data_IF_452496297419
#
_entry.id   IF_452496297419
#
_cell.length_a   1.000
_cell.length_b   1.000
_cell.length_c   1.000
_cell.angle_alpha   90.00
_cell.angle_beta   90.00
_cell.angle_gamma   90.00
#
_symmetry.space_group_name_H-M   'P 1'
#
loop_
_entity.id
_entity.type
_entity.pdbx_description
1 polymer ?
#
# COMPACT_ATOMS: atom_id res chain seq x y z
N UNK A 1 0.54 14.88 -5.95
CA UNK A 1 2.22 15.25 -6.00
C UNK A 1 2.07 15.62 -4.26
N UNK A 2 2.93 14.69 -3.67
CA UNK A 2 4.02 14.78 -2.78
C UNK A 2 4.62 16.27 -2.79
N UNK A 3 4.52 17.46 -2.45
CA UNK A 3 5.47 18.60 -2.74
C UNK A 3 6.32 18.26 -1.86
N UNK A 4 7.74 18.09 -2.59
CA UNK A 4 8.99 18.30 -1.84
C UNK A 4 10.07 16.65 -1.11
N UNK A 5 8.95 15.55 -1.25
CA UNK A 5 9.46 14.28 -0.70
C UNK A 5 9.72 13.67 -2.25
N UNK A 6 11.21 12.98 -2.28
CA UNK A 6 11.52 11.47 -3.35
C UNK A 6 11.11 10.69 -3.01
N UNK A 7 9.96 9.77 -3.72
CA UNK A 7 9.80 8.49 -3.35
C UNK A 7 10.61 7.40 -3.79
N UNK A 8 10.96 6.88 -2.94
CA UNK A 8 12.12 5.59 -2.46
C UNK A 8 11.83 4.41 -2.00
N UNK A 9 12.28 3.10 -2.66
CA UNK A 9 11.55 1.71 -2.32
C UNK A 9 12.79 1.07 -2.78
N UNK A 10 13.18 0.01 -1.82
CA UNK A 10 13.91 -0.96 -1.74
C UNK A 10 13.18 -2.49 -1.81
N UNK A 11 13.47 -3.29 -2.96
CA UNK A 11 12.82 -4.35 -3.23
C UNK A 11 13.29 -5.09 -2.83
N UNK A 12 12.76 -6.41 -2.04
CA UNK A 12 14.14 -7.40 -1.89
C UNK A 12 13.06 -8.43 -2.32
N UNK A 13 13.51 -9.45 -3.40
CA UNK A 13 13.42 -10.85 -3.38
C UNK A 13 14.21 -12.00 -3.32
N UNK A 14 13.99 -13.22 -3.00
CA UNK A 14 14.84 -14.11 -3.62
C UNK A 14 15.43 -14.41 -5.07
N UNK A 15 14.46 -14.21 -6.07
CA UNK A 15 14.72 -14.19 -7.85
C UNK A 15 14.93 -13.18 -8.18
N UNK A 16 15.01 -11.75 -7.41
CA UNK A 16 14.97 -10.96 -7.70
C UNK A 16 15.86 -10.80 -9.06
N UNK A 17 16.48 -11.17 -9.09
CA UNK A 17 17.62 -11.13 -10.88
C UNK A 17 16.56 -11.61 -12.16
N UNK A 18 15.55 -12.43 -11.58
CA UNK A 18 15.35 -12.77 -12.94
C UNK A 18 13.89 -12.12 -12.80
N UNK A 19 13.28 -11.12 -11.73
CA UNK A 19 11.69 -10.83 -11.91
C UNK A 19 12.29 -9.11 -11.93
N UNK A 20 13.64 -8.74 -12.20
CA UNK A 20 13.66 -7.29 -12.07
C UNK A 20 13.28 -6.69 -13.45
N UNK A 21 13.97 -7.15 -14.50
CA UNK A 21 13.44 -7.24 -15.94
C UNK A 21 12.42 -7.19 -15.97
N UNK A 22 11.54 -8.18 -15.96
CA UNK A 22 9.86 -8.45 -15.99
C UNK A 22 9.32 -7.08 -15.45
N UNK A 23 9.58 -7.03 -14.57
CA UNK A 23 8.81 -5.55 -13.23
C UNK A 23 8.97 -4.29 -14.25
N UNK A 24 10.00 -3.90 -14.16
CA UNK A 24 10.65 -3.24 -15.11
C UNK A 24 9.38 -2.62 -16.94
N UNK A 25 9.38 -3.89 -17.41
CA UNK A 25 8.75 -4.00 -19.02
C UNK A 25 7.28 -3.82 -18.44
N UNK A 26 6.46 -4.41 -17.51
CA UNK A 26 5.04 -4.42 -17.16
C UNK A 26 4.94 -2.72 -16.71
N UNK A 27 5.71 -2.91 -15.63
CA UNK A 27 5.34 -1.24 -15.24
C UNK A 27 6.69 0.26 -15.51
N UNK A 28 6.59 0.46 -16.42
CA UNK A 28 7.52 1.40 -17.30
C UNK A 28 8.06 2.87 -16.50
N UNK A 29 6.31 3.31 -15.78
CA UNK A 29 6.41 4.35 -15.14
C UNK A 29 7.37 4.23 -13.71
N UNK A 30 7.64 3.26 -13.60
CA UNK A 30 8.49 3.04 -12.27
C UNK A 30 9.95 3.84 -12.57
N UNK A 31 10.33 3.65 -13.77
CA UNK A 31 11.64 4.57 -13.81
C UNK A 31 11.54 6.02 -13.29
N UNK A 32 10.43 6.67 -13.13
CA UNK A 32 10.72 7.90 -12.50
C UNK A 32 10.52 7.93 -11.10
N UNK A 33 10.92 6.74 -10.05
CA UNK A 33 11.26 6.45 -8.63
C UNK A 33 12.68 6.10 -8.59
N UNK A 34 12.90 6.36 -7.10
CA UNK A 34 14.19 5.66 -6.87
C UNK A 34 14.10 4.69 -6.58
N UNK A 35 14.34 3.26 -6.93
CA UNK A 35 14.05 1.82 -7.14
C UNK A 35 15.66 0.87 -6.66
N UNK A 36 15.52 0.55 -5.62
CA UNK A 36 16.61 -0.38 -5.29
C UNK A 36 16.51 -2.16 -5.48
N UNK A 37 17.05 -2.85 -5.84
CA UNK A 37 16.30 -4.22 -6.10
C UNK A 37 17.51 -4.64 -5.61
N UNK A 38 17.47 -5.87 -4.50
CA UNK A 38 18.37 -6.84 -4.23
C UNK A 38 17.81 -8.15 -3.93
N UNK A 39 18.43 -9.07 -4.17
CA UNK A 39 18.09 -10.52 -4.12
C UNK A 39 18.75 -11.32 -2.99
N UNK A 40 17.52 -11.60 -2.05
CA UNK A 40 17.67 -12.14 -0.74
C UNK A 40 17.10 -12.96 -0.39
N UNK A 41 16.85 -14.07 0.69
CA UNK A 41 16.11 -14.80 1.33
C UNK A 41 15.58 -14.21 2.38
N UNK A 42 14.31 -13.64 2.62
CA UNK A 42 13.71 -12.97 3.91
C UNK A 42 14.12 -13.88 4.93
N UNK A 43 14.43 -13.44 6.19
CA UNK A 43 14.77 -13.85 7.02
C UNK A 43 16.09 -14.65 7.53
N UNK A 44 17.06 -14.15 6.02
CA UNK A 44 18.26 -14.45 6.04
C UNK A 44 19.15 -13.60 6.56
N UNK A 45 20.00 -13.97 7.03
CA UNK A 45 21.56 -12.40 7.94
C UNK A 45 21.87 -11.58 6.65
N UNK A 46 21.93 -11.69 5.44
CA UNK A 46 21.94 -10.49 4.39
C UNK A 46 20.61 -10.02 4.43
N UNK A 47 19.43 -10.43 4.34
CA UNK A 47 18.17 -9.70 4.39
C UNK A 47 18.24 -8.49 5.52
N UNK A 48 18.76 -9.27 6.81
CA UNK A 48 18.72 -8.24 8.20
C UNK A 48 19.72 -7.10 7.96
N UNK A 49 20.62 -7.53 7.17
CA UNK A 49 21.98 -6.43 7.10
C UNK A 49 21.50 -5.34 6.07
N UNK A 50 20.93 -5.79 5.03
CA UNK A 50 20.29 -4.83 4.18
C UNK A 50 19.31 -4.31 4.77
N UNK A 51 18.36 -4.90 5.70
CA UNK A 51 17.65 -3.86 6.00
C UNK A 51 17.91 -2.95 7.20
N UNK A 52 19.25 -2.97 8.22
CA UNK A 52 19.70 -2.53 9.27
C UNK A 52 20.52 -0.93 8.53
N UNK A 53 21.05 -0.95 7.19
CA UNK A 53 21.69 -0.37 6.39
C UNK A 53 20.30 1.47 6.06
N UNK A 54 19.28 0.71 6.18
CA UNK A 54 17.89 1.38 5.64
C UNK A 54 17.24 2.25 7.06
N UNK A 55 17.38 1.63 7.96
CA UNK A 55 16.41 2.01 9.32
C UNK A 55 16.47 3.35 9.43
N UNK A 56 17.18 4.17 9.29
CA UNK A 56 17.49 5.70 9.27
C UNK A 56 16.33 6.56 8.95
N UNK A 57 15.80 5.77 7.67
CA UNK A 57 15.62 6.76 6.64
C UNK A 57 13.91 5.78 6.16
N UNK A 58 13.82 5.01 6.98
CA UNK A 58 12.76 3.62 6.62
C UNK A 58 11.42 4.19 7.18
N UNK A 59 10.27 4.30 6.75
CA UNK A 59 8.84 5.04 7.02
C UNK A 59 7.79 3.93 6.89
N UNK A 60 7.94 2.95 5.85
CA UNK A 60 7.07 1.47 5.51
C UNK A 60 7.73 0.57 5.20
N UNK A 61 7.17 -0.41 5.67
CA UNK A 61 8.24 -2.38 4.67
C UNK A 61 6.41 -2.88 4.73
N UNK A 62 6.49 -3.16 3.45
CA UNK A 62 5.49 -4.17 2.99
C UNK A 62 5.81 -5.62 2.66
N UNK A 63 5.02 -6.09 3.52
CA UNK A 63 5.48 -7.92 3.55
C UNK A 63 4.55 -8.13 2.38
N UNK A 64 4.64 -9.00 1.16
CA UNK A 64 3.60 -9.84 0.30
C UNK A 64 4.25 -11.03 -0.14
N UNK A 65 4.57 -11.81 0.33
CA UNK A 65 5.66 -12.95 0.31
C UNK A 65 4.14 -13.96 -0.48
N UNK A 66 3.40 -13.98 -0.63
CA UNK A 66 2.29 -14.56 -0.96
C UNK A 66 1.68 -15.91 -0.60
N UNK A 67 2.18 -15.66 0.46
CA UNK A 67 1.35 -16.85 1.76
C UNK A 67 1.45 -16.15 3.13
N UNK A 68 0.07 -16.26 3.44
CA UNK A 68 -0.28 -15.76 4.96
C UNK A 68 0.42 -15.96 6.30
N UNK A 69 0.83 -16.84 6.43
CA UNK A 69 1.72 -17.47 7.10
C UNK A 69 3.00 -16.80 7.24
N UNK A 70 3.25 -17.27 6.15
CA UNK A 70 5.09 -16.64 5.83
C UNK A 70 5.25 -14.71 5.90
N UNK A 71 3.89 -14.30 5.38
CA UNK A 71 4.29 -13.07 5.60
C UNK A 71 3.77 -12.72 7.32
N UNK A 72 2.80 -13.32 8.16
CA UNK A 72 2.87 -12.90 9.43
C UNK A 72 4.22 -13.09 10.20
N UNK A 73 4.64 -14.53 9.85
CA UNK A 73 5.97 -14.58 10.30
C UNK A 73 7.05 -13.47 10.25
N UNK A 74 7.26 -13.45 8.86
CA UNK A 74 8.29 -12.32 8.71
C UNK A 74 8.06 -10.53 9.42
N UNK A 75 6.65 -10.62 9.23
CA UNK A 75 6.47 -9.25 10.08
C UNK A 75 6.20 -9.05 11.40
N UNK A 76 6.54 -10.17 11.87
CA UNK A 76 6.76 -10.17 13.57
C UNK A 76 8.06 -10.13 13.67
N UNK A 77 8.91 -11.04 12.83
CA UNK A 77 10.94 -10.72 12.82
C UNK A 77 11.30 -9.56 12.71
N UNK A 78 10.39 -9.14 11.62
CA UNK A 78 10.77 -7.91 11.53
C UNK A 78 10.52 -7.02 12.85
N UNK A 79 9.64 -7.06 13.15
CA UNK A 79 8.99 -6.29 14.34
C UNK A 79 10.37 -6.06 15.86
N UNK A 80 10.58 -7.41 16.07
CA UNK A 80 11.20 -7.70 16.72
C UNK A 80 12.85 -7.15 16.61
N UNK A 81 13.54 -7.59 15.13
CA UNK A 81 14.25 -6.41 14.63
C UNK A 81 14.47 -5.26 15.05
N UNK A 82 13.64 -5.03 14.00
CA UNK A 82 13.38 -3.04 14.34
C UNK A 82 13.16 -2.81 15.94
N UNK A 83 12.78 -3.43 16.68
CA UNK A 83 12.47 -3.22 17.96
C UNK A 83 13.86 -3.01 18.78
N UNK A 84 14.88 -3.51 18.11
CA UNK A 84 16.12 -3.95 18.89
C UNK A 84 17.26 -3.25 18.09
N UNK A 85 17.13 -3.07 16.81
CA UNK A 85 18.10 -2.08 15.99
C UNK A 85 17.66 -0.38 16.42
N UNK A 86 16.32 0.01 16.87
CA UNK A 86 16.41 1.41 16.50
C UNK A 86 15.06 1.64 17.42
N UNK A 87 15.35 3.00 18.30
CA UNK A 87 14.23 3.68 19.11
C UNK A 87 12.90 3.82 17.97
N UNK A 88 13.04 4.08 16.60
CA UNK A 88 12.14 4.55 15.92
C UNK A 88 10.80 3.97 15.79
N UNK A 89 9.60 4.16 16.21
CA UNK A 89 8.51 3.90 16.35
C UNK A 89 7.23 4.72 15.37
N UNK A 90 8.07 5.03 14.32
CA UNK A 90 7.12 5.53 13.19
C UNK A 90 7.13 4.33 12.19
N UNK A 91 8.06 3.32 12.32
CA UNK A 91 8.45 2.36 11.06
C UNK A 91 6.75 1.64 11.43
N UNK A 92 6.02 1.24 10.39
CA UNK A 92 5.11 1.01 10.36
C UNK A 92 5.44 -0.47 9.00
N UNK A 93 4.40 -1.71 9.20
CA UNK A 93 5.50 -2.98 8.76
C UNK A 93 3.57 -3.22 7.81
N UNK A 94 3.39 -2.97 6.58
CA UNK A 94 1.98 -3.52 6.31
C UNK A 94 2.51 -4.56 6.02
N UNK A 95 0.90 -5.70 6.13
CA UNK A 95 1.20 -7.13 6.02
C UNK A 95 0.33 -7.46 4.78
N UNK A 96 0.69 -8.12 4.07
CA UNK A 96 -0.41 -8.83 3.24
C UNK A 96 -1.39 -10.10 3.65
N UNK A 97 -2.05 -10.01 4.23
CA UNK A 97 -2.70 -11.11 5.01
C UNK A 97 -4.42 -11.68 4.09
N UNK A 98 -4.51 -12.76 3.43
CA UNK A 98 -5.97 -12.97 2.51
C UNK A 98 -6.75 -12.92 3.95
N UNK A 99 -6.68 -13.37 4.49
CA UNK A 99 -7.41 -14.59 5.93
C UNK A 99 -7.03 -13.61 7.37
N UNK A 100 -7.82 -12.29 7.27
CA UNK A 100 -7.54 -11.82 8.48
C UNK A 100 -7.98 -12.55 10.08
N UNK A 101 -8.92 -13.30 10.07
CA UNK A 101 -9.64 -14.01 11.35
C UNK A 101 -8.14 -14.87 11.69
N UNK A 102 -7.90 -15.20 11.08
CA UNK A 102 -7.04 -16.60 11.56
C UNK A 102 -5.76 -15.41 12.30
N UNK A 103 -5.53 -14.64 12.28
CA UNK A 103 -4.59 -13.69 12.19
C UNK A 103 -5.05 -12.54 13.23
N UNK A 104 -6.53 -12.71 14.06
CA UNK A 104 -6.90 -11.87 14.59
C UNK A 104 -5.93 -11.28 16.03
N UNK A 105 -5.45 -12.17 16.26
CA UNK A 105 -4.41 -12.42 17.97
C UNK A 105 -3.21 -11.05 17.89
N UNK A 106 -2.73 -10.88 16.21
CA UNK A 106 -2.09 -9.98 15.75
C UNK A 106 -2.66 -8.21 16.23
N UNK A 107 -4.01 -7.98 15.70
CA UNK A 107 -4.88 -6.95 16.10
C UNK A 107 -4.87 -6.68 17.13
N UNK A 108 -5.28 -7.63 18.13
CA UNK A 108 -5.35 -7.91 19.28
C UNK A 108 -4.23 -7.25 20.38
N UNK A 109 -3.12 -7.78 20.50
CA UNK A 109 -2.10 -7.38 20.81
C UNK A 109 -1.12 -6.52 20.20
N UNK A 110 -2.02 -5.02 20.42
CA UNK A 110 -1.66 -3.87 19.70
C UNK A 110 -0.88 -3.71 20.65
N UNK A 111 -0.82 -3.82 21.58
CA UNK A 111 0.61 -2.94 22.65
C UNK A 111 2.06 -3.87 22.61
N UNK A 112 2.15 -4.69 21.70
CA UNK A 112 3.05 -5.69 21.43
C UNK A 112 3.62 -5.56 19.76
N UNK A 113 2.35 -5.41 19.00
CA UNK A 113 2.68 -5.55 17.52
C UNK A 113 1.99 -3.68 17.37
N UNK A 114 2.03 -2.59 17.55
CA UNK A 114 1.58 -1.86 17.06
C UNK A 114 1.67 -0.95 15.72
N UNK A 115 3.47 -1.65 15.46
CA UNK A 115 3.55 -0.93 14.35
C UNK A 115 3.27 -2.29 12.51
N UNK A 116 2.54 -3.15 13.24
CA UNK A 116 2.19 -4.33 12.26
C UNK A 116 0.34 -3.95 11.51
N UNK A 117 0.69 -3.47 10.38
CA UNK A 117 -0.70 -3.41 9.92
C UNK A 117 -1.47 -4.62 9.18
N UNK A 118 -2.45 -5.17 9.46
CA UNK A 118 -2.79 -5.96 8.58
C UNK A 118 -3.79 -5.55 7.33
N UNK A 119 -3.03 -5.69 5.73
CA UNK A 119 -4.05 -5.25 5.09
C UNK A 119 -4.42 -6.64 4.13
N UNK A 120 -5.66 -6.61 2.77
CA UNK A 120 -5.62 -7.21 1.54
C UNK A 120 -7.08 -8.39 1.96
N UNK A 121 -7.50 -8.56 3.18
CA UNK A 121 -7.95 -9.35 3.44
C UNK A 121 -9.29 -8.97 2.58
N UNK A 122 -10.19 -10.13 2.41
CA UNK A 122 -11.86 -10.33 1.91
C UNK A 122 -12.78 -9.28 2.36
N UNK A 123 -12.58 -9.60 4.08
CA UNK A 123 -13.54 -9.06 4.87
C UNK A 123 -13.37 -7.48 4.81
N UNK A 124 -11.98 -7.17 4.62
CA UNK A 124 -11.94 -5.44 3.89
C UNK A 124 -12.29 -5.17 3.25
N UNK A 125 -11.75 -5.78 2.07
CA UNK A 125 -12.25 -5.08 0.52
C UNK A 125 -13.78 -5.32 -0.14
N UNK A 126 -14.18 -6.24 0.14
CA UNK A 126 -15.72 -6.94 0.20
C UNK A 126 -16.62 -6.72 1.18
N UNK A 127 -16.66 -5.38 1.51
CA UNK A 127 -17.83 -4.60 2.96
C UNK A 127 -19.16 -4.64 2.13
N UNK A 128 -20.31 -4.85 2.97
CA UNK A 128 -21.42 -4.26 2.23
C UNK A 128 -21.14 -2.67 1.82
N UNK A 129 -20.73 -2.32 2.55
CA UNK A 129 -20.39 -0.69 2.34
C UNK A 129 -19.80 -0.53 0.91
N UNK A 130 -18.96 -1.21 0.77
CA UNK A 130 -18.10 -0.96 -0.95
C UNK A 130 -18.99 -2.05 -1.63
N UNK A 131 -19.60 -3.26 -1.54
CA UNK A 131 -20.22 -3.96 -2.75
C UNK A 131 -21.55 -3.58 -3.03
N UNK A 132 -22.50 -3.06 -2.13
CA UNK A 132 -23.59 -2.65 -2.09
C UNK A 132 -23.92 -1.26 -2.17
N UNK A 133 -24.06 -0.77 -1.35
CA UNK A 133 -24.05 0.70 -0.72
C UNK A 133 -22.98 1.72 -1.97
N UNK A 134 -22.08 1.00 -2.93
CA UNK A 134 -21.09 1.83 -3.70
C UNK A 134 -20.39 3.22 -2.83
N UNK A 135 -20.26 3.24 -1.87
CA UNK A 135 -19.35 4.04 -1.32
C UNK A 135 -18.89 4.65 -1.82
N UNK A 136 -17.69 4.15 -2.58
CA UNK A 136 -16.54 4.87 -3.50
C UNK A 136 -16.79 5.70 -3.98
N UNK A 137 -17.83 5.38 -5.53
CA UNK A 137 -18.48 5.41 -6.15
C UNK A 137 -19.63 7.20 -5.72
N UNK A 138 -20.25 6.59 -4.66
CA UNK A 138 -20.85 7.96 -4.04
C UNK A 138 -19.94 9.12 -4.03
N UNK A 139 -18.89 8.80 -3.43
CA UNK A 139 -18.00 10.00 -3.23
C UNK A 139 -17.28 10.78 -4.51
N UNK A 140 -17.08 9.50 -5.52
CA UNK A 140 -16.30 9.95 -6.52
C UNK A 140 -17.48 10.92 -7.75
N UNK A 141 -18.61 10.20 -7.15
CA UNK A 141 -20.01 11.12 -7.97
C UNK A 141 -20.10 12.39 -7.16
N UNK A 142 -19.95 12.95 -6.11
CA UNK A 142 -20.51 14.15 -5.34
C UNK A 142 -19.07 14.92 -5.76
N UNK A 143 -17.97 14.58 -5.77
CA UNK A 143 -17.15 15.21 -6.70
C UNK A 143 -16.75 15.68 -7.87
N UNK A 144 -17.13 15.03 -8.55
CA UNK A 144 -17.40 14.99 -10.56
C UNK A 144 -18.39 16.49 -10.16
N UNK A 145 -19.77 16.01 -9.58
CA UNK A 145 -20.50 17.01 -9.80
C UNK A 145 -20.29 18.24 -9.49
N UNK A 146 -19.55 18.46 -7.82
CA UNK A 146 -19.02 19.61 -8.06
C UNK A 146 -18.00 20.11 -8.80
N UNK A 147 -17.20 19.71 -9.36
CA UNK A 147 -16.36 20.03 -10.66
C UNK A 147 -17.07 20.62 -11.66
N UNK A 148 -18.30 19.59 -12.24
CA UNK A 148 -18.43 19.66 -13.14
C UNK A 148 -19.27 21.19 -12.94
N UNK A 149 -20.31 21.52 -12.06
CA UNK A 149 -20.78 22.75 -11.87
C UNK A 149 -20.05 23.90 -12.23
N UNK A 150 -19.10 23.96 -11.90
CA UNK A 150 -17.74 25.25 -12.50
C UNK A 150 -17.61 25.48 -13.52
N UNK A 151 -18.13 24.29 -14.31
CA UNK A 151 -17.91 24.38 -16.36
C UNK A 151 -18.96 25.49 -16.58
N UNK A 152 -19.03 25.57 -17.83
CA UNK A 152 -19.80 26.31 -18.69
C UNK A 152 -20.80 24.95 -18.97
N UNK A 153 -21.91 25.51 -19.07
CA UNK A 153 -23.28 24.61 -19.19
C UNK A 153 -23.06 23.61 -20.42
N UNK A 154 -22.66 23.91 -21.31
CA UNK A 154 -22.41 23.08 -22.82
C UNK A 154 -21.17 22.21 -22.67
N UNK A 155 -20.46 22.21 -21.77
CA UNK A 155 -19.50 21.49 -21.13
C UNK A 155 -19.16 20.48 -20.05
N UNK A 156 -20.78 20.76 -19.37
CA UNK A 156 -21.28 19.75 -18.27
C UNK A 156 -21.38 18.60 -18.66
N UNK A 157 -20.30 17.13 -18.68
CA UNK A 157 -20.66 16.13 -18.92
C UNK A 157 -21.61 15.18 -17.00
N UNK A 158 -22.81 14.92 -17.47
CA UNK A 158 -23.33 13.80 -16.18
C UNK A 158 -22.63 12.66 -15.99
N UNK A 159 -22.36 12.37 -14.87
CA UNK A 159 -21.92 10.62 -14.34
C UNK A 159 -22.15 10.04 -15.51
N UNK A 160 -23.37 9.68 -15.72
CA UNK A 160 -23.50 8.56 -16.46
C UNK A 160 -23.08 8.42 -17.65
N UNK A 161 -22.54 9.77 -18.42
CA UNK A 161 -21.93 9.78 -19.59
C UNK A 161 -20.78 9.53 -19.66
N UNK A 162 -20.15 9.66 -18.35
CA UNK A 162 -18.83 9.43 -18.56
C UNK A 162 -17.99 8.24 -19.05
N UNK A 163 -16.75 7.94 -19.65
CA UNK A 163 -16.32 7.14 -19.89
C UNK A 163 -16.01 6.17 -18.66
N UNK A 164 -15.67 4.41 -18.94
CA UNK A 164 -15.16 4.01 -17.63
C UNK A 164 -14.10 4.70 -17.43
N UNK A 165 -12.91 4.73 -17.92
CA UNK A 165 -11.94 5.28 -17.49
C UNK A 165 -12.10 6.81 -16.78
N UNK A 166 -13.04 7.47 -17.11
CA UNK A 166 -13.13 9.10 -15.69
C UNK A 166 -13.32 8.32 -15.20
N UNK A 167 -14.65 7.43 -15.03
CA UNK A 167 -15.19 6.87 -14.07
C UNK A 167 -14.17 6.11 -12.71
N UNK A 168 -13.43 5.25 -13.29
CA UNK A 168 -12.28 5.07 -12.60
C UNK A 168 -11.28 5.74 -11.54
N UNK A 169 -11.09 7.12 -12.47
CA UNK A 169 -10.27 7.98 -12.65
C UNK A 169 -10.94 9.12 -11.43
N UNK A 170 -12.04 9.18 -11.44
CA UNK A 170 -12.87 9.65 -10.38
C UNK A 170 -13.25 8.93 -9.01
N UNK A 171 -12.98 7.81 -9.25
CA UNK A 171 -13.09 6.73 -7.98
C UNK A 171 -11.89 6.56 -7.18
N UNK A 172 -11.12 6.51 -8.17
CA UNK A 172 -8.97 6.77 -7.76
C UNK A 172 -9.01 7.79 -6.77
N UNK A 173 -9.30 9.15 -7.38
CA UNK A 173 -9.24 10.84 -7.04
C UNK A 173 -10.29 10.55 -5.25
N UNK A 174 -11.16 10.22 -5.32
CA UNK A 174 -12.32 10.26 -4.06
C UNK A 174 -11.55 9.13 -3.66
N UNK A 175 -10.86 7.97 -3.34
CA UNK A 175 -10.39 6.79 -2.32
C UNK A 175 -9.23 7.65 -1.71
N UNK A 176 -8.24 8.65 -2.59
CA UNK A 176 -7.10 9.17 -1.82
C UNK A 176 -7.36 10.48 -1.14
N UNK A 177 -8.80 11.03 -0.43
CA UNK A 177 -9.97 12.43 -0.29
C UNK A 177 -8.86 12.46 1.20
N UNK A 178 -8.99 11.30 1.87
CA UNK A 178 -9.13 11.23 3.35
C UNK A 178 -7.66 11.58 3.57
N UNK A 179 -6.53 10.46 2.43
CA UNK A 179 -5.31 10.73 2.97
C UNK A 179 -4.30 12.17 2.43
N UNK A 180 -5.32 12.93 1.51
CA UNK A 180 -4.76 14.70 1.48
C UNK A 180 -5.47 15.63 2.27
N UNK A 181 -6.93 15.18 3.36
CA UNK A 181 -7.16 16.07 3.94
C UNK A 181 -6.07 15.86 5.43
N UNK A 182 -5.55 15.20 5.36
CA UNK A 182 -4.01 15.04 6.51
C UNK A 182 -3.47 16.15 6.16
#
# INVERSE_FOLDING_TARGET
>A
QFVGSTFRATIIDKEMKCKAGLFEHYYPGLKNYQLEYHEAEVNSSEFFNLLKDKLAGLKYILVALGEDELNIKTAVELSHFISRETDNDQIKILTDVYNTRDYSYIQQAKECFKEICLYGSNDNIYTEDIIINESREMTARKIHAYYNAQKAVEKQVPWQALSPIKKMTNISAASHIYTKLQ
#
